data_IF_304045192214
#
_entry.id   IF_304045192214
#
_cell.length_a   1.000
_cell.length_b   1.000
_cell.length_c   1.000
_cell.angle_alpha   90.00
_cell.angle_beta   90.00
_cell.angle_gamma   90.00
#
_symmetry.space_group_name_H-M   'P 1'
#
loop_
_entity.id
_entity.type
_entity.pdbx_description
1 polymer ?
#
# COMPACT_ATOMS: atom_id res chain seq x y z
N UNK A 1 -64.43 31.18 -6.50
CA UNK A 1 -63.88 30.39 -5.66
C UNK A 1 -63.00 29.33 -5.81
N UNK A 2 -63.20 29.18 -7.27
CA UNK A 2 -62.80 27.57 -7.37
C UNK A 2 -61.37 27.16 -7.90
N UNK A 3 -60.64 28.38 -8.21
CA UNK A 3 -59.58 28.53 -9.22
C UNK A 3 -58.31 28.88 -8.40
N UNK A 4 -58.30 29.26 -6.78
CA UNK A 4 -57.18 29.20 -5.81
C UNK A 4 -56.84 27.89 -5.40
N UNK A 5 -57.80 27.07 -5.40
CA UNK A 5 -57.27 25.37 -4.32
C UNK A 5 -56.49 24.50 -5.95
N UNK A 6 -56.96 24.90 -7.06
CA UNK A 6 -56.15 24.05 -8.03
C UNK A 6 -54.91 24.25 -7.65
N UNK A 7 -54.51 25.74 -7.46
CA UNK A 7 -52.85 26.17 -7.70
C UNK A 7 -52.08 25.84 -6.59
N UNK A 8 -52.76 25.24 -5.77
CA UNK A 8 -52.16 25.14 -4.33
C UNK A 8 -51.81 23.67 -4.30
N UNK A 9 -52.59 22.59 -4.65
CA UNK A 9 -52.93 21.34 -5.02
C UNK A 9 -51.13 21.00 -6.32
N UNK A 10 -51.88 21.65 -6.67
CA UNK A 10 -50.13 21.51 -7.99
C UNK A 10 -48.64 22.10 -7.59
N UNK A 11 -48.61 23.03 -6.40
CA UNK A 11 -47.12 23.20 -5.58
C UNK A 11 -46.69 22.01 -4.41
N UNK A 12 -47.97 21.53 -4.25
CA UNK A 12 -47.73 20.62 -3.47
C UNK A 12 -46.92 19.20 -4.12
N UNK A 13 -47.77 18.77 -5.24
CA UNK A 13 -47.13 17.78 -6.04
C UNK A 13 -45.23 17.85 -6.43
N UNK A 14 -45.22 18.79 -6.78
CA UNK A 14 -43.80 19.42 -7.07
C UNK A 14 -42.65 18.86 -6.06
N UNK A 15 -42.73 18.78 -4.49
CA UNK A 15 -42.30 18.93 -3.51
C UNK A 15 -41.88 17.46 -3.28
N UNK A 16 -42.81 16.68 -4.06
CA UNK A 16 -41.86 14.99 -3.61
C UNK A 16 -41.18 14.70 -4.93
N UNK A 17 -40.85 14.66 -5.61
CA UNK A 17 -39.69 14.67 -6.52
C UNK A 17 -38.34 14.96 -6.14
N UNK A 18 -37.91 14.80 -4.59
CA UNK A 18 -36.50 14.41 -4.26
C UNK A 18 -35.56 13.36 -5.41
N UNK A 19 -35.32 13.94 -6.26
CA UNK A 19 -34.26 12.84 -6.71
C UNK A 19 -33.43 12.05 -5.90
N UNK A 20 -33.94 10.73 -5.57
CA UNK A 20 -32.73 9.78 -5.37
C UNK A 20 -31.80 10.08 -5.69
N UNK A 21 -30.91 11.05 -4.91
CA UNK A 21 -29.26 10.28 -4.95
C UNK A 21 -29.47 9.62 -4.50
N UNK A 22 -29.19 8.22 -5.28
CA UNK A 22 -28.08 7.03 -4.75
C UNK A 22 -26.69 7.51 -4.29
N UNK A 23 -26.63 8.13 -3.17
CA UNK A 23 -25.37 7.85 -2.50
C UNK A 23 -24.90 6.60 -2.61
N UNK A 24 -24.07 6.78 -3.38
CA UNK A 24 -23.25 5.26 -4.09
C UNK A 24 -22.30 5.43 -2.73
N UNK A 25 -22.03 4.78 -1.71
CA UNK A 25 -21.65 4.83 -0.66
C UNK A 25 -20.43 4.61 -0.76
N UNK A 26 -19.54 4.90 -2.09
CA UNK A 26 -18.53 4.34 -2.33
C UNK A 26 -17.57 3.56 -1.17
N UNK A 27 -16.67 2.84 -0.52
CA UNK A 27 -16.14 2.09 0.13
C UNK A 27 -14.98 3.56 0.43
N UNK A 28 -14.90 4.18 1.58
CA UNK A 28 -14.38 5.72 1.75
C UNK A 28 -12.88 5.39 1.65
N UNK A 29 -12.51 4.24 1.71
CA UNK A 29 -11.65 3.38 0.88
C UNK A 29 -10.41 3.73 0.01
N UNK A 30 -11.38 4.04 -1.35
CA UNK A 30 -10.94 4.14 -2.67
C UNK A 30 -10.16 5.35 -3.05
N UNK A 31 -9.44 5.58 -4.14
CA UNK A 31 -8.80 6.48 -4.22
C UNK A 31 -8.61 6.86 -6.05
N UNK A 32 -8.22 7.41 -6.75
CA UNK A 32 -7.82 7.78 -7.84
C UNK A 32 -6.34 7.30 -8.39
N UNK A 33 -6.56 6.29 -9.12
CA UNK A 33 -5.16 5.65 -10.05
C UNK A 33 -4.28 7.01 -10.85
N UNK A 34 -3.20 7.13 -10.40
CA UNK A 34 -2.56 8.69 -11.32
C UNK A 34 -1.30 7.80 -11.74
N UNK A 35 -0.59 6.82 -10.63
CA UNK A 35 0.88 6.80 -10.89
C UNK A 35 1.35 5.35 -11.41
N UNK A 36 0.44 4.37 -12.33
CA UNK A 36 0.75 3.19 -12.59
C UNK A 36 -0.18 2.44 -13.51
N UNK A 37 0.05 1.63 -14.62
CA UNK A 37 -1.12 1.37 -15.39
C UNK A 37 -0.81 -0.46 -14.96
N UNK A 38 -1.31 -1.24 -15.93
CA UNK A 38 -1.41 -2.30 -15.90
C UNK A 38 -0.33 -3.08 -16.35
N UNK A 39 0.69 -4.16 -16.24
CA UNK A 39 1.84 -4.72 -16.30
C UNK A 39 2.69 -3.71 -16.24
N UNK A 40 2.68 -2.76 -15.12
CA UNK A 40 4.07 -2.63 -14.45
C UNK A 40 4.87 -3.72 -13.73
N UNK A 41 6.20 -3.19 -13.85
CA UNK A 41 7.16 -4.49 -13.04
C UNK A 41 8.64 -3.34 -12.86
N UNK A 42 8.65 -3.71 -11.50
CA UNK A 42 9.62 -2.73 -10.42
C UNK A 42 10.73 -3.99 -9.94
N UNK A 43 11.76 -3.96 -10.19
CA UNK A 43 13.09 -5.12 -9.73
C UNK A 43 13.98 -3.90 -8.47
N UNK A 44 14.19 -4.68 -7.07
CA UNK A 44 15.08 -4.00 -6.17
C UNK A 44 16.22 -5.03 -6.32
N UNK A 45 17.43 -4.51 -5.66
CA UNK A 45 18.53 -5.32 -5.09
C UNK A 45 18.61 -4.82 -3.29
N UNK A 46 18.13 -6.01 -3.38
CA UNK A 46 18.33 -5.54 -1.39
C UNK A 46 19.61 -5.79 -0.37
N UNK A 47 20.02 -4.90 0.33
CA UNK A 47 21.35 -4.96 1.67
C UNK A 47 20.48 -5.08 2.83
N UNK A 48 21.34 -5.42 3.14
CA UNK A 48 21.36 -5.49 5.00
C UNK A 48 22.37 -4.69 5.49
N UNK A 49 22.57 -4.32 6.34
CA UNK A 49 23.28 -3.04 7.51
C UNK A 49 23.24 -3.26 8.54
N UNK A 50 24.31 -4.04 9.69
CA UNK A 50 24.54 -4.09 10.89
C UNK A 50 25.72 -4.32 11.02
N UNK A 51 26.12 -3.15 12.02
CA UNK A 51 27.41 -2.84 12.62
C UNK A 51 28.34 -2.29 11.33
N UNK A 52 29.16 -2.82 11.04
CA UNK A 52 30.24 -2.87 9.80
C UNK A 52 29.57 -3.26 8.53
N UNK A 53 28.97 -4.41 8.95
CA UNK A 53 28.36 -5.31 7.68
C UNK A 53 27.79 -4.40 6.31
N UNK A 54 27.62 -3.98 5.61
CA UNK A 54 26.95 -4.17 4.53
C UNK A 54 27.45 -5.38 3.39
N UNK A 55 26.23 -5.73 3.44
CA UNK A 55 25.88 -6.98 2.04
C UNK A 55 24.52 -7.11 1.21
N UNK A 56 25.09 -7.37 0.30
CA UNK A 56 23.35 -7.82 -1.06
C UNK A 56 22.87 -8.97 -0.45
N UNK A 57 21.25 -9.01 0.13
CA UNK A 57 21.46 -10.06 1.17
C UNK A 57 20.57 -10.74 0.04
N UNK A 58 19.70 -9.97 -1.33
CA UNK A 58 18.76 -10.51 -2.13
C UNK A 58 18.42 -10.00 -3.16
N UNK A 59 17.28 -10.29 -4.12
CA UNK A 59 16.71 -9.43 -4.87
C UNK A 59 14.74 -9.06 -4.30
N UNK A 60 14.15 -8.46 -4.74
CA UNK A 60 12.68 -8.37 -4.59
C UNK A 60 12.07 -7.79 -5.80
N UNK A 61 11.26 -8.29 -6.43
CA UNK A 61 10.30 -7.42 -7.31
C UNK A 61 9.26 -7.73 -7.42
N UNK A 62 8.24 -6.41 -7.85
CA UNK A 62 6.84 -6.19 -7.51
C UNK A 62 6.14 -6.02 -9.13
N UNK A 63 5.28 -6.63 -9.11
CA UNK A 63 4.50 -6.76 -10.38
C UNK A 63 2.80 -5.96 -10.15
N UNK A 64 2.39 -5.30 -10.95
CA UNK A 64 1.21 -4.91 -10.99
C UNK A 64 0.67 -4.81 -12.32
N UNK A 65 -0.93 -5.67 -12.20
CA UNK A 65 -1.63 -5.69 -13.35
C UNK A 65 -3.08 -5.67 -13.23
N UNK A 66 -4.03 -5.32 -14.02
CA UNK A 66 -5.16 -5.23 -14.08
C UNK A 66 -5.54 -6.77 -14.44
N UNK A 67 -6.70 -7.26 -13.78
CA UNK A 67 -7.24 -8.86 -13.89
C UNK A 67 -8.36 -8.70 -13.16
N UNK A 68 -8.48 -10.18 -13.22
CA UNK A 68 -10.18 -10.57 -12.24
C UNK A 68 -10.05 -10.86 -11.02
N UNK A 69 -10.48 -10.90 -9.99
CA UNK A 69 -10.89 -11.31 -8.77
C UNK A 69 -12.21 -11.76 -8.74
N UNK A 70 -12.75 -12.94 -8.27
CA UNK A 70 -14.06 -13.38 -8.26
C UNK A 70 -14.80 -13.05 -8.82
N UNK A 71 -14.81 -12.94 -10.18
CA UNK A 71 -15.31 -12.28 -11.89
C UNK A 71 -15.29 -10.76 -11.66
N UNK A 72 -14.81 -9.94 -11.45
CA UNK A 72 -15.19 -8.73 -11.06
C UNK A 72 -13.33 -8.19 -11.48
N UNK A 73 -13.68 -6.56 -12.03
CA UNK A 73 -12.00 -5.76 -12.61
C UNK A 73 -11.63 -5.70 -11.34
N UNK A 74 -10.14 -6.39 -11.29
CA UNK A 74 -9.30 -5.80 -9.82
C UNK A 74 -7.77 -5.65 -10.49
N UNK A 75 -7.21 -4.67 -9.49
CA UNK A 75 -5.93 -4.96 -9.32
C UNK A 75 -5.24 -6.20 -8.48
N UNK A 76 -4.16 -7.05 -9.17
CA UNK A 76 -3.03 -7.37 -8.76
C UNK A 76 -1.88 -7.07 -8.32
N UNK A 77 -1.27 -7.12 -7.46
CA UNK A 77 -0.16 -6.42 -7.50
C UNK A 77 0.45 -7.90 -6.44
N UNK A 78 1.63 -8.51 -6.67
CA UNK A 78 2.18 -9.18 -5.94
C UNK A 78 4.03 -8.82 -5.99
N UNK A 79 4.33 -8.52 -4.57
CA UNK A 79 5.99 -8.77 -4.47
C UNK A 79 6.43 -10.20 -3.74
N UNK A 80 7.61 -10.51 -4.55
CA UNK A 80 8.63 -11.66 -4.07
C UNK A 80 9.84 -11.34 -3.82
N UNK A 81 10.06 -11.67 -2.70
CA UNK A 81 11.88 -11.55 -1.85
C UNK A 81 12.50 -12.83 -1.97
N UNK A 82 13.99 -12.55 -2.44
CA UNK A 82 14.39 -14.25 -2.93
C UNK A 82 15.67 -13.35 -2.02
N UNK A 83 16.28 -14.25 -0.86
CA UNK A 83 17.48 -14.03 -0.64
C UNK A 83 18.46 -14.71 -1.86
N UNK A 84 19.66 -14.28 -0.96
CA UNK A 84 21.08 -15.03 -1.76
C UNK A 84 21.20 -16.30 -1.54
N UNK A 85 21.42 -17.77 -2.01
CA UNK A 85 21.51 -18.71 -1.54
C UNK A 85 22.75 -18.99 -0.59
N UNK A 86 23.58 -17.83 -0.92
CA UNK A 86 25.02 -18.35 0.03
C UNK A 86 24.91 -18.08 1.27
N UNK A 87 23.84 -17.28 1.78
CA UNK A 87 23.42 -16.53 2.93
C UNK A 87 22.49 -17.70 3.52
N UNK A 88 21.59 -18.36 2.74
CA UNK A 88 20.59 -19.18 3.30
C UNK A 88 20.76 -20.09 4.68
N UNK A 89 22.44 -20.29 4.33
CA UNK A 89 22.65 -20.97 5.67
C UNK A 89 22.68 -20.37 7.01
N UNK A 90 22.54 -19.20 6.76
CA UNK A 90 22.35 -18.27 8.27
C UNK A 90 20.90 -17.56 8.22
N UNK A 91 20.11 -17.35 7.38
CA UNK A 91 19.04 -16.67 7.39
C UNK A 91 18.19 -17.17 6.06
N UNK A 92 17.29 -17.68 5.78
CA UNK A 92 16.55 -17.55 4.73
C UNK A 92 15.55 -17.20 4.54
N UNK A 93 15.64 -16.12 3.71
CA UNK A 93 14.27 -14.99 3.01
C UNK A 93 13.66 -15.32 1.51
N UNK A 94 12.23 -15.96 2.01
CA UNK A 94 11.68 -16.39 0.75
C UNK A 94 10.14 -15.70 1.25
N UNK A 95 9.93 -14.19 0.85
CA UNK A 95 8.25 -13.76 1.32
C UNK A 95 7.44 -13.57 0.04
N UNK A 96 6.11 -13.73 0.07
CA UNK A 96 5.33 -13.77 -1.12
C UNK A 96 4.39 -13.23 -0.55
N UNK A 97 4.19 -11.25 -0.74
CA UNK A 97 2.66 -10.81 -0.49
C UNK A 97 1.72 -10.90 -1.79
N UNK A 98 0.97 -10.94 -1.72
CA UNK A 98 0.08 -11.12 -2.68
C UNK A 98 -1.09 -9.94 -2.10
N UNK A 99 -2.15 -9.32 -3.31
CA UNK A 99 -2.66 -8.00 -3.22
C UNK A 99 -3.85 -8.01 -4.17
N UNK A 100 -5.07 -7.86 -4.09
CA UNK A 100 -5.80 -7.63 -4.68
C UNK A 100 -6.94 -6.32 -3.97
N UNK A 101 -7.09 -5.70 -5.23
CA UNK A 101 -7.72 -4.64 -4.76
C UNK A 101 -8.83 -4.24 -5.62
N UNK A 102 -9.76 -3.32 -5.55
CA UNK A 102 -10.65 -3.28 -6.39
C UNK A 102 -10.56 -2.06 -7.65
N UNK A 103 -10.69 -1.40 -8.38
CA UNK A 103 -10.18 -0.58 -9.86
C UNK A 103 -9.91 0.79 -8.49
N UNK A 104 -10.35 1.31 -7.85
CA UNK A 104 -10.13 2.76 -6.89
C UNK A 104 -8.95 1.65 -5.69
N UNK A 105 -8.54 1.26 -5.74
CA UNK A 105 -7.28 0.13 -4.46
C UNK A 105 -8.42 0.33 -3.41
N UNK A 106 -9.39 0.24 -3.44
CA UNK A 106 -9.91 -0.33 -1.97
C UNK A 106 -9.83 -1.83 -1.87
N UNK A 107 -8.90 -2.40 -0.66
CA UNK A 107 -8.26 -3.79 -0.91
C UNK A 107 -9.73 -4.53 -0.36
N UNK A 108 -9.31 -6.24 -1.44
CA UNK A 108 -10.19 -7.02 -1.46
C UNK A 108 -9.82 -8.24 -0.75
N UNK A 109 -8.85 -8.76 -0.81
CA UNK A 109 -7.50 -9.70 -0.30
C UNK A 109 -6.49 -9.44 -0.06
N UNK A 110 -5.34 -10.02 1.15
CA UNK A 110 -4.20 -9.62 0.90
C UNK A 110 -3.80 -11.55 1.18
N UNK A 111 -2.38 -11.36 0.92
CA UNK A 111 -1.70 -12.82 1.37
C UNK A 111 -0.37 -12.31 1.46
N UNK A 112 0.00 -12.73 2.84
CA UNK A 112 1.77 -12.92 2.94
C UNK A 112 1.80 -14.48 3.06
N UNK A 113 2.73 -15.08 2.47
CA UNK A 113 3.24 -16.37 2.76
C UNK A 113 5.34 -15.79 3.06
N UNK A 114 5.80 -16.31 4.69
CA UNK A 114 7.02 -15.93 4.59
C UNK A 114 7.69 -17.10 5.55
N UNK A 115 8.81 -17.16 4.28
CA UNK A 115 10.28 -18.15 5.26
C UNK A 115 11.20 -17.45 5.93
N UNK A 116 10.97 -17.52 7.23
CA UNK A 116 11.82 -16.76 7.84
C UNK A 116 12.86 -17.08 8.80
N UNK A 117 14.32 -17.64 8.44
CA UNK A 117 14.76 -18.71 8.83
C UNK A 117 13.82 -20.04 9.03
N UNK A 118 14.05 -20.59 9.94
CA UNK A 118 13.10 -21.95 9.70
C UNK A 118 11.49 -22.11 10.09
N UNK A 119 11.24 -20.75 9.80
CA UNK A 119 9.45 -20.56 10.17
C UNK A 119 9.04 -20.29 8.88
N UNK A 120 7.79 -21.00 8.75
CA UNK A 120 6.98 -20.70 7.75
C UNK A 120 5.87 -20.79 8.20
N UNK A 121 5.31 -19.12 7.96
CA UNK A 121 3.76 -18.94 8.60
C UNK A 121 2.38 -18.34 7.51
N UNK A 122 1.54 -18.39 6.95
CA UNK A 122 0.77 -17.66 6.25
C UNK A 122 0.08 -16.55 7.11
N UNK A 123 0.05 -14.99 6.96
CA UNK A 123 -1.20 -14.21 7.02
C UNK A 123 -2.22 -13.67 5.86
N UNK A 124 -3.65 -14.07 5.87
CA UNK A 124 -4.71 -13.75 4.61
C UNK A 124 -5.38 -13.04 5.31
N UNK A 125 -5.77 -12.09 4.57
CA UNK A 125 -6.95 -11.10 4.87
C UNK A 125 -8.03 -10.96 3.90
N UNK A 126 -9.19 -10.97 3.90
CA UNK A 126 -10.39 -11.08 3.50
C UNK A 126 -11.25 -9.30 3.51
N UNK A 127 -11.32 -8.35 2.78
CA UNK A 127 -12.21 -7.70 2.83
C UNK A 127 -13.74 -7.13 2.69
N UNK A 128 -14.47 -6.69 3.31
CA UNK A 128 -15.72 -6.64 3.14
C UNK A 128 -16.40 -5.12 3.31
N UNK A 129 -17.18 -4.50 2.85
CA UNK A 129 -17.59 -3.15 3.31
C UNK A 129 -19.16 -2.78 3.63
N UNK A 130 -19.68 -3.88 4.09
CA UNK A 130 -20.71 -3.60 4.42
C UNK A 130 -21.41 -2.87 5.63
N UNK A 131 -22.39 -1.78 4.94
CA UNK A 131 -23.13 -0.31 5.66
C UNK A 131 -21.61 0.76 5.54
N UNK A 132 -20.88 0.26 4.56
CA UNK A 132 -19.76 1.64 4.51
C UNK A 132 -19.05 1.08 5.49
N UNK A 133 -18.72 0.41 6.56
CA UNK A 133 -17.59 -0.03 7.05
C UNK A 133 -16.66 -1.11 6.67
N UNK A 134 -15.49 -0.98 7.26
CA UNK A 134 -14.02 -1.85 6.73
C UNK A 134 -14.11 -3.21 7.43
N UNK A 135 -14.54 -4.36 7.23
CA UNK A 135 -14.82 -6.00 7.43
C UNK A 135 -13.41 -6.86 7.18
N UNK A 136 -13.18 -6.97 8.47
CA UNK A 136 -11.88 -7.94 7.39
C UNK A 136 -11.97 -9.40 8.53
N UNK A 137 -12.14 -10.26 7.59
CA UNK A 137 -11.98 -11.68 7.86
C UNK A 137 -10.13 -12.24 7.79
N UNK A 138 -9.89 -12.29 8.84
CA UNK A 138 -8.16 -12.29 9.15
C UNK A 138 -7.84 -13.88 9.02
N UNK A 139 -7.13 -14.84 8.76
CA UNK A 139 -6.93 -16.34 9.13
C UNK A 139 -5.49 -15.91 9.05
N UNK A 140 -4.38 -16.89 10.22
CA UNK A 140 -3.16 -17.36 10.28
C UNK A 140 -2.70 -18.67 10.17
N UNK A 141 -2.06 -19.11 9.16
CA UNK A 141 -1.26 -20.08 9.97
C UNK A 141 -0.04 -20.15 10.50
N UNK A 142 0.34 -20.71 11.43
CA UNK A 142 1.48 -20.53 12.50
C UNK A 142 2.50 -21.10 12.12
N UNK A 143 3.71 -20.94 12.65
CA UNK A 143 4.90 -22.03 12.05
C UNK A 143 4.87 -23.72 12.60
N UNK A 144 3.61 -23.27 13.59
CA UNK A 144 3.16 -24.87 14.18
C UNK A 144 1.98 -25.43 13.15
N UNK A 145 1.57 -24.80 11.96
CA UNK A 145 0.84 -25.36 11.23
C UNK A 145 -0.55 -25.19 11.61
N UNK A 146 -0.85 -24.08 13.06
CA UNK A 146 -2.40 -23.77 13.97
C UNK A 146 -2.96 -22.66 12.61
N UNK A 147 -4.13 -23.08 12.72
CA UNK A 147 -5.40 -21.88 12.16
C UNK A 147 -5.97 -21.27 12.92
N UNK A 148 -5.13 -19.95 12.64
CA UNK A 148 -5.94 -18.79 13.42
C UNK A 148 -7.58 -18.38 12.90
N UNK A 149 -8.25 -17.90 13.22
CA UNK A 149 -9.08 -16.88 12.35
C UNK A 149 -10.05 -15.67 13.08
N UNK A 150 -10.17 -14.79 12.64
CA UNK A 150 -11.06 -13.48 13.33
C UNK A 150 -11.44 -12.90 12.56
N UNK A 151 -12.49 -12.01 12.79
CA UNK A 151 -13.35 -11.26 12.33
C UNK A 151 -13.34 -10.03 12.90
N UNK A 152 -13.47 -8.76 11.99
CA UNK A 152 -13.34 -7.32 12.88
C UNK A 152 -14.18 -6.85 12.30
N UNK A 153 -14.87 -5.51 12.51
CA UNK A 153 -14.97 -4.38 11.94
C UNK A 153 -14.60 -3.10 12.45
N UNK A 154 -14.51 -2.21 11.51
CA UNK A 154 -13.73 -0.87 11.91
C UNK A 154 -14.78 0.19 11.03
N UNK A 155 -14.91 1.13 11.37
CA UNK A 155 -15.54 2.61 11.23
C UNK A 155 -14.64 3.47 9.58
N UNK A 156 -13.07 3.21 10.07
CA UNK A 156 -12.32 3.41 9.19
C UNK A 156 -11.85 2.30 7.90
N UNK A 157 -11.23 2.72 7.11
CA UNK A 157 -10.49 2.07 6.18
C UNK A 157 -9.52 1.45 6.96
N UNK A 158 -9.00 0.52 6.65
CA UNK A 158 -7.93 -0.65 7.24
C UNK A 158 -7.16 -0.99 5.87
N UNK A 159 -5.71 -0.95 5.75
CA UNK A 159 -4.74 -1.90 4.50
C UNK A 159 -3.94 -2.69 5.10
N UNK A 160 -3.56 -3.44 4.09
CA UNK A 160 -2.41 -4.19 3.89
C UNK A 160 -1.17 -3.62 3.55
N UNK A 161 -0.40 -4.26 3.96
CA UNK A 161 1.83 -3.93 3.40
C UNK A 161 1.42 -3.77 2.03
N UNK A 162 0.33 -4.46 1.21
CA UNK A 162 0.65 -4.46 -0.62
C UNK A 162 -0.34 -2.88 -0.83
N UNK A 163 -1.29 -2.92 -0.28
CA UNK A 163 -2.85 -1.80 -0.42
C UNK A 163 -2.02 -0.68 -0.46
N UNK A 164 -1.36 -0.83 0.55
CA UNK A 164 -0.48 0.87 1.60
C UNK A 164 0.57 1.57 0.62
N UNK A 165 1.56 0.30 -0.04
CA UNK A 165 2.25 0.70 -1.10
C UNK A 165 1.90 1.12 -2.28
N UNK A 166 1.00 0.72 -2.89
CA UNK A 166 -0.04 1.14 -4.27
C UNK A 166 -0.57 2.34 -3.51
N UNK A 167 -1.25 2.26 -2.36
CA UNK A 167 -2.02 3.82 -2.36
C UNK A 167 -0.74 5.17 -1.94
N UNK A 168 0.05 4.84 -1.27
CA UNK A 168 1.23 5.39 -0.99
C UNK A 168 1.55 6.47 -2.60
N UNK A 169 1.53 5.76 -3.53
CA UNK A 169 2.12 6.26 -4.78
C UNK A 169 1.00 7.39 -5.47
N UNK A 170 -0.31 7.19 -5.06
CA UNK A 170 -1.12 8.12 -5.81
C UNK A 170 -1.66 8.95 -4.52
N UNK A 171 -0.83 9.78 -3.49
CA UNK A 171 -1.29 11.12 -3.25
C UNK A 171 -0.94 11.97 -4.13
N UNK A 172 -1.40 12.88 -4.28
CA UNK A 172 -1.06 14.39 -5.01
C UNK A 172 0.06 15.00 -3.60
N UNK A 173 1.26 14.83 -3.59
CA UNK A 173 2.14 15.65 -3.14
C UNK A 173 2.35 17.17 -3.13
N UNK A 174 1.75 17.94 -4.62
CA UNK A 174 2.27 19.09 -4.96
C UNK A 174 1.72 19.87 -3.80
N UNK A 175 1.08 20.11 -3.07
CA UNK A 175 0.61 21.08 -1.68
C UNK A 175 0.93 20.35 -0.70
N UNK A 176 1.83 19.34 -0.23
CA UNK A 176 1.73 18.74 1.02
C UNK A 176 3.44 19.57 1.21
N UNK A 177 3.28 20.03 2.74
CA UNK A 177 4.07 20.18 3.90
C UNK A 177 5.25 19.37 4.38
N UNK A 178 5.72 20.18 4.96
CA UNK A 178 6.78 19.09 5.82
C UNK A 178 6.07 18.95 6.98
N UNK A 179 6.26 17.54 7.45
CA UNK A 179 5.54 17.33 8.79
C UNK A 179 3.96 17.01 8.17
N UNK A 180 3.50 16.87 7.11
CA UNK A 180 2.02 16.45 7.12
C UNK A 180 2.13 14.82 7.44
N UNK A 181 0.92 14.47 7.73
CA UNK A 181 0.80 12.97 8.04
C UNK A 181 -0.76 13.12 7.45
N UNK A 182 -0.53 11.60 7.13
CA UNK A 182 -1.64 10.84 6.39
C UNK A 182 -1.62 9.27 7.01
N UNK A 183 -2.95 9.95 7.73
CA UNK A 183 -3.17 7.90 8.58
C UNK A 183 -3.28 6.77 8.14
N UNK A 184 -2.54 5.87 7.98
CA UNK A 184 -2.77 4.51 7.03
C UNK A 184 -2.63 3.56 7.85
N UNK A 185 -3.77 2.83 8.77
CA UNK A 185 -4.08 2.27 9.75
C UNK A 185 -3.83 0.72 8.46
N UNK A 186 -3.09 -0.13 9.31
CA UNK A 186 -2.46 -1.65 8.58
C UNK A 186 -3.16 -2.61 9.29
N UNK A 187 -3.29 -4.09 9.20
CA UNK A 187 -3.75 -4.53 9.57
C UNK A 187 -2.36 -6.44 9.28
N UNK A 188 -2.48 -6.61 9.85
CA UNK A 188 -1.18 -7.81 10.02
C UNK A 188 -1.89 -9.49 9.67
N UNK A 189 -3.33 -9.70 10.26
CA UNK A 189 -4.01 -10.70 10.74
C UNK A 189 -4.20 -10.65 11.89
N UNK A 190 -2.74 -10.28 12.94
CA UNK A 190 -2.24 -10.42 14.11
C UNK A 190 -3.38 -9.27 15.12
N UNK A 191 -2.78 -7.91 14.35
CA UNK A 191 -3.44 -6.94 15.21
C UNK A 191 -3.46 -5.99 14.15
N UNK A 192 -4.03 -4.96 14.69
CA UNK A 192 -4.15 -3.38 13.99
C UNK A 192 -3.29 -2.47 14.38
N UNK A 193 -2.73 -1.99 13.55
CA UNK A 193 -1.26 -0.77 13.88
C UNK A 193 -1.53 0.43 13.10
N UNK A 194 -1.60 1.18 14.52
CA UNK A 194 -2.12 2.86 14.09
C UNK A 194 -1.27 3.37 13.61
N UNK A 195 -0.93 3.25 12.19
CA UNK A 195 0.19 3.65 11.15
C UNK A 195 -0.14 5.05 10.33
N UNK A 196 0.99 5.78 10.08
CA UNK A 196 0.97 6.59 9.51
C UNK A 196 2.11 6.99 8.14
N UNK A 197 1.95 7.51 7.25
CA UNK A 197 2.80 8.32 6.61
C UNK A 197 2.63 9.83 6.89
N UNK A 198 4.31 9.96 6.99
CA UNK A 198 4.93 11.76 7.08
C UNK A 198 5.97 12.28 5.93
N UNK A 199 5.22 13.29 5.43
CA UNK A 199 6.01 14.19 4.56
C UNK A 199 6.84 14.46 5.07
N UNK A 200 8.10 14.03 4.78
CA UNK A 200 10.00 14.72 5.31
C UNK A 200 9.99 16.12 3.84
N UNK A 201 9.46 15.78 3.02
CA UNK A 201 10.15 17.09 1.79
C UNK A 201 10.36 16.43 0.53
N UNK A 202 11.16 17.41 0.09
CA UNK A 202 11.88 17.08 -1.54
C UNK A 202 13.13 16.49 -1.03
N UNK A 203 13.86 15.71 -1.76
CA UNK A 203 15.67 15.84 -2.51
C UNK A 203 15.88 15.37 -3.19
N UNK A 204 16.97 15.51 -4.06
CA UNK A 204 17.65 14.46 -4.84
C UNK A 204 18.04 13.31 -4.70
N UNK A 205 18.07 12.37 -5.09
CA UNK A 205 18.92 11.32 -4.25
C UNK A 205 19.67 10.92 -5.76
N UNK A 206 20.87 10.63 -5.86
CA UNK A 206 21.89 9.92 -6.32
C UNK A 206 22.20 8.34 -6.14
N UNK A 207 21.57 7.55 -6.98
CA UNK A 207 21.78 5.70 -7.35
C UNK A 207 23.14 5.76 -7.17
N UNK A 208 23.62 4.35 -6.39
CA UNK A 208 24.55 4.24 -6.14
C UNK A 208 25.13 3.36 -7.37
N UNK A 209 24.40 2.28 -7.75
CA UNK A 209 24.88 1.57 -8.56
C UNK A 209 25.14 2.18 -9.96
N UNK A 210 23.25 2.39 -10.40
CA UNK A 210 23.39 3.23 -12.02
C UNK A 210 24.18 4.36 -11.98
N UNK A 211 24.58 5.44 -10.87
CA UNK A 211 24.66 7.23 -11.19
C UNK A 211 23.70 7.47 -11.45
N UNK A 212 22.38 7.28 -11.69
CA UNK A 212 21.04 8.06 -11.97
C UNK A 212 20.89 9.07 -10.59
N UNK A 213 20.56 10.04 -10.98
CA UNK A 213 19.83 10.88 -9.70
C UNK A 213 18.39 11.39 -10.25
N UNK A 214 17.83 10.94 -9.03
CA UNK A 214 16.39 11.36 -9.27
C UNK A 214 16.06 12.50 -8.42
N UNK A 215 15.47 13.42 -8.80
CA UNK A 215 13.89 14.34 -7.58
C UNK A 215 12.87 13.46 -7.02
N UNK A 216 13.32 13.23 -5.84
CA UNK A 216 12.08 12.20 -4.84
C UNK A 216 11.83 12.97 -3.91
N UNK A 217 10.33 12.82 -3.37
CA UNK A 217 9.05 12.78 -1.91
C UNK A 217 10.30 11.89 -1.26
N UNK A 218 10.41 12.74 0.02
CA UNK A 218 10.54 11.79 1.17
C UNK A 218 9.56 11.18 2.36
N UNK A 219 9.09 9.85 2.46
CA UNK A 219 7.88 10.11 3.57
C UNK A 219 8.58 9.09 4.19
N UNK A 220 8.14 8.93 5.46
CA UNK A 220 8.32 7.96 6.67
C UNK A 220 7.54 7.39 7.01
N UNK A 221 7.33 6.33 7.06
CA UNK A 221 6.20 5.60 7.81
C UNK A 221 6.75 4.92 8.97
N UNK A 222 5.31 5.06 10.08
CA UNK A 222 5.77 4.98 11.24
C UNK A 222 4.68 4.63 12.01
N UNK A 223 4.81 3.35 13.02
CA UNK A 223 3.85 3.02 13.67
C UNK A 223 3.60 2.93 15.18
N UNK A 224 2.83 3.14 15.92
CA UNK A 224 2.67 3.56 16.78
C UNK A 224 2.50 2.55 18.15
N UNK A 225 3.79 2.13 19.01
CA UNK A 225 4.03 1.25 19.48
C UNK A 225 4.45 1.50 21.22
N UNK A 226 3.37 1.25 22.11
CA UNK A 226 3.81 1.09 23.44
C UNK A 226 3.39 2.58 23.69
N UNK A 227 2.59 3.64 22.90
CA UNK A 227 2.78 5.76 23.24
C UNK A 227 3.95 5.98 22.24
N UNK A 228 4.71 4.99 22.13
CA UNK A 228 6.21 5.70 21.44
C UNK A 228 5.73 5.94 19.56
N UNK A 229 6.26 6.81 18.84
CA UNK A 229 5.90 6.89 17.46
C UNK A 229 7.59 5.88 16.89
N UNK A 230 7.75 4.71 16.20
CA UNK A 230 8.68 4.25 15.94
C UNK A 230 8.68 4.31 14.33
N UNK A 231 9.56 5.22 13.71
CA UNK A 231 9.78 4.90 12.37
C UNK A 231 10.20 3.98 11.51
N UNK A 232 9.59 2.98 10.75
CA UNK A 232 9.53 1.73 11.18
C UNK A 232 10.31 2.03 9.53
N UNK A 233 9.89 2.59 8.12
CA UNK A 233 10.20 2.63 6.64
C UNK A 233 10.35 4.16 6.70
N UNK A 234 11.41 4.35 5.21
CA UNK A 234 11.45 5.36 4.63
C UNK A 234 11.24 5.20 3.30
N UNK A 235 10.84 6.09 2.95
CA UNK A 235 10.88 6.09 1.05
C UNK A 235 11.33 7.34 0.31
N UNK A 236 12.20 7.51 -0.61
CA UNK A 236 12.61 8.21 -1.64
C UNK A 236 11.72 7.75 -3.15
N UNK A 237 10.89 8.45 -3.06
CA UNK A 237 10.03 7.77 -4.42
C UNK A 237 10.22 9.40 -5.52
N UNK A 238 9.84 8.75 -6.71
CA UNK A 238 9.89 9.93 -7.93
C UNK A 238 9.26 10.50 -7.98
N UNK A 239 10.12 12.48 -7.75
CA UNK A 239 9.15 13.18 -7.66
C UNK A 239 8.59 14.09 -9.51
N UNK A 240 7.57 12.81 -10.28
CA UNK A 240 6.81 12.81 -11.22
C UNK A 240 5.62 11.79 -11.15
N UNK A 241 5.20 11.97 -12.17
CA UNK A 241 3.40 10.92 -12.13
C UNK A 241 3.86 9.41 -11.55
N UNK A 242 4.62 8.78 -11.78
CA UNK A 242 4.64 7.31 -11.62
C UNK A 242 5.33 6.55 -10.30
N UNK A 243 5.64 8.15 -9.41
CA UNK A 243 6.14 7.79 -7.91
C UNK A 243 6.25 6.33 -7.30
N UNK A 244 7.19 6.25 -8.39
CA UNK A 244 8.55 5.25 -8.28
C UNK A 244 9.45 4.76 -7.07
N UNK A 245 9.55 4.09 -5.98
CA UNK A 245 9.85 4.11 -5.09
C UNK A 245 11.65 3.66 -5.67
N UNK A 246 12.63 4.86 -5.31
CA UNK A 246 13.55 4.60 -5.85
C UNK A 246 14.56 3.82 -5.10
N UNK A 247 14.22 4.01 -3.69
CA UNK A 247 15.08 3.30 -2.41
C UNK A 247 14.01 3.21 -1.24
N UNK A 248 13.89 2.50 -0.26
CA UNK A 248 13.43 2.08 0.71
C UNK A 248 14.88 1.95 2.00
N UNK A 249 14.09 2.56 3.24
CA UNK A 249 15.02 1.64 4.51
C UNK A 249 14.38 1.54 5.15
N UNK A 250 14.45 0.10 5.80
CA UNK A 250 13.89 -0.48 6.69
C UNK A 250 14.57 -0.42 7.84
N UNK A 251 13.87 0.06 9.00
CA UNK A 251 14.83 0.09 10.29
C UNK A 251 13.90 -1.25 11.14
N UNK A 252 14.80 -2.07 11.40
CA UNK A 252 14.91 -3.31 12.23
C UNK A 252 15.10 -3.09 13.70
N UNK A 253 14.68 -4.55 14.63
CA UNK A 253 15.71 -4.25 15.80
C UNK A 253 16.80 -4.11 15.66
N UNK A 254 17.31 -5.23 15.00
CA UNK A 254 18.85 -5.28 14.33
C UNK A 254 19.20 -4.64 13.03
N UNK A 255 19.80 -3.75 12.86
CA UNK A 255 20.27 -2.85 11.65
C UNK A 255 19.28 -2.34 10.92
N UNK A 256 19.34 -2.06 9.77
CA UNK A 256 18.46 -2.20 8.77
C UNK A 256 18.68 -2.86 7.55
N UNK A 257 17.50 -3.18 7.05
CA UNK A 257 17.47 -3.09 5.35
C UNK A 257 17.33 -2.37 4.63
N UNK A 258 17.83 -2.49 3.46
CA UNK A 258 17.46 -0.89 1.98
C UNK A 258 17.24 -1.96 0.63
N UNK A 259 16.48 -1.49 0.03
CA UNK A 259 15.84 -1.84 -1.46
C UNK A 259 15.86 -0.50 -1.93
N UNK A 260 16.65 -0.73 -3.19
CA UNK A 260 17.45 -0.02 -3.94
C UNK A 260 17.04 -0.44 -5.76
N UNK A 261 16.15 0.70 -6.35
CA UNK A 261 15.63 0.25 -7.59
C UNK A 261 16.73 0.11 -8.54
N UNK A 262 16.41 -1.44 -9.46
CA UNK A 262 17.39 -1.88 -10.06
C UNK A 262 16.57 -0.97 -11.29
N UNK A 263 15.96 -1.99 -11.69
CA UNK A 263 15.21 -1.34 -13.16
C UNK A 263 13.24 -1.46 -13.15
N UNK A 264 13.03 -0.83 -13.93
CA UNK A 264 11.24 -0.44 -14.25
C UNK A 264 10.99 -0.96 -15.39
N UNK A 265 9.84 -1.22 -15.69
CA UNK A 265 9.27 -1.70 -17.29
C UNK A 265 7.31 -1.29 -16.89
N UNK A 266 7.28 -1.42 -18.21
CA UNK A 266 5.76 -0.83 -17.97
C UNK A 266 5.44 0.61 -17.29
N UNK A 267 6.22 1.25 -16.76
CA UNK A 267 5.53 2.67 -16.33
C UNK A 267 4.60 3.01 -16.94
N UNK A 268 3.52 4.06 -15.86
CA UNK A 268 2.23 4.68 -16.92
C UNK A 268 3.17 6.35 -17.71
N UNK A 269 3.89 6.82 -17.08
CA UNK A 269 4.22 7.89 -17.51
C UNK A 269 6.23 8.05 -17.72
N UNK A 270 6.37 9.33 -18.63
CA UNK A 270 8.06 9.14 -18.70
C UNK A 270 8.60 9.31 -17.33
N UNK A 271 9.94 9.41 -17.18
CA UNK A 271 10.09 9.48 -15.77
C UNK A 271 11.26 11.22 -15.87
N UNK A 272 10.13 11.75 -15.55
CA UNK A 272 10.63 13.67 -15.48
C UNK A 272 11.57 13.23 -14.61
N UNK A 273 11.14 12.92 -13.37
CA UNK A 273 12.15 13.15 -12.08
C UNK A 273 13.45 13.20 -12.32
N UNK A 274 14.01 12.20 -13.40
CA UNK A 274 15.39 12.11 -13.42
C UNK A 274 16.59 12.78 -14.05
N UNK A 275 17.15 13.24 -13.24
CA UNK A 275 18.20 14.48 -13.43
C UNK A 275 19.50 14.26 -14.49
N UNK A 276 19.75 15.11 -14.97
CA UNK A 276 20.79 14.84 -15.98
C UNK A 276 22.09 15.29 -15.30
#
# INVERSE_FOLDING_TARGET
>A
MKTRTILLTLLLAFSYLSPLTTHHCFAQCGIDIIAFKSGEELSYDLYYNWKFIWMKVGTAQMDTKMTKFEGKDAWKSYLITRGNSKLDKFFTLRDTLLSYCNPDLSPLYFRKGAVEGDSYYVDELWYSYPNGNCQLKKHRITSSGEHLWQTSTYKNCIFDMMSILLRARNFDASKMKKGDVIPMPISDARRLNNSWLEFRGRENYKMNDTKEKFRCLVFSFYDRENNKSKELIRFWITDDQNHIPVRLDMFLSFGSAKAYLKSYKGVRSPMTSRIK
#
